data_IF_117956703086
#
_entry.id   IF_117956703086
#
_cell.length_a   1.000
_cell.length_b   1.000
_cell.length_c   1.000
_cell.angle_alpha   90.00
_cell.angle_beta   90.00
_cell.angle_gamma   90.00
#
_symmetry.space_group_name_H-M   'P 1'
#
loop_
_entity.id
_entity.type
_entity.pdbx_description
1 polymer ?
#
# COMPACT_ATOMS: atom_id res chain seq x y z
N UNK A 1 -7.73 2.96 -22.72
CA UNK A 1 -7.35 4.20 -21.08
C UNK A 1 -6.06 4.05 -21.86
N UNK A 2 -5.49 5.53 -21.73
CA UNK A 2 -4.00 6.25 -21.91
C UNK A 2 -3.61 6.20 -20.94
N UNK A 3 -2.56 4.66 -21.08
CA UNK A 3 -1.85 4.23 -20.00
C UNK A 3 -0.78 5.00 -19.53
N UNK A 4 0.22 5.89 -19.93
CA UNK A 4 0.97 6.88 -19.31
C UNK A 4 1.10 7.72 -18.48
N UNK A 5 -0.65 8.15 -18.46
CA UNK A 5 -1.23 8.91 -17.52
C UNK A 5 -1.35 8.44 -16.55
N UNK A 6 -1.59 6.77 -16.11
CA UNK A 6 -1.86 6.05 -14.45
C UNK A 6 -0.63 5.91 -14.10
N UNK A 7 0.59 6.25 -14.61
CA UNK A 7 1.67 5.74 -13.91
C UNK A 7 2.26 6.95 -12.90
N UNK A 8 1.52 8.29 -12.56
CA UNK A 8 1.92 8.60 -11.53
C UNK A 8 1.47 9.15 -10.44
N UNK A 9 1.37 8.84 -9.14
CA UNK A 9 0.66 8.66 -7.95
C UNK A 9 1.08 10.20 -7.09
N UNK A 10 0.08 10.98 -6.34
CA UNK A 10 0.52 11.75 -5.15
C UNK A 10 0.68 10.69 -3.82
N UNK A 11 1.48 11.13 -3.24
CA UNK A 11 0.89 9.70 -1.83
C UNK A 11 0.89 10.76 -0.64
N UNK A 12 -0.24 10.52 0.05
CA UNK A 12 -0.08 11.53 1.57
C UNK A 12 -0.23 10.73 2.87
N UNK A 13 0.68 10.67 3.81
CA UNK A 13 0.70 9.89 4.82
C UNK A 13 -0.11 11.06 6.16
N UNK A 14 -0.47 10.20 7.10
CA UNK A 14 -0.96 10.93 8.36
C UNK A 14 -0.58 9.80 9.34
N UNK A 15 -0.14 10.71 10.51
CA UNK A 15 -0.09 9.85 11.89
C UNK A 15 -1.46 9.68 12.47
N UNK A 16 -1.65 8.41 13.28
CA UNK A 16 -3.01 8.25 14.29
C UNK A 16 -2.16 7.59 15.53
N UNK A 17 -3.76 7.47 16.30
CA UNK A 17 -3.33 6.89 17.34
C UNK A 17 -3.05 5.43 17.22
N UNK A 18 -2.58 4.86 18.20
CA UNK A 18 -2.18 3.26 18.54
C UNK A 18 -3.56 2.18 18.37
N UNK A 19 -3.04 1.24 17.47
CA UNK A 19 -3.62 0.32 16.80
C UNK A 19 -5.48 0.80 16.73
N UNK A 20 -5.60 2.23 16.07
CA UNK A 20 -6.43 2.73 15.19
C UNK A 20 -6.28 2.10 14.04
N UNK A 21 -7.66 1.00 13.61
CA UNK A 21 -7.18 0.55 12.16
C UNK A 21 -8.10 1.47 11.07
N UNK A 22 -8.85 2.57 11.18
CA UNK A 22 -9.40 3.87 10.34
C UNK A 22 -8.54 4.78 10.82
N UNK A 23 -8.71 5.26 9.48
CA UNK A 23 -7.59 6.50 8.70
C UNK A 23 -7.94 7.69 9.01
N UNK A 24 -7.50 8.20 10.25
CA UNK A 24 -8.19 9.28 10.86
C UNK A 24 -7.34 10.50 9.91
N UNK A 25 -8.26 11.62 9.89
CA UNK A 25 -8.16 12.78 8.67
C UNK A 25 -7.80 12.15 6.91
N UNK A 26 -8.56 11.39 6.81
CA UNK A 26 -9.00 10.65 5.35
C UNK A 26 -9.84 12.28 4.45
N UNK A 27 -10.46 13.05 5.10
CA UNK A 27 -10.96 13.67 4.41
C UNK A 27 -10.15 14.78 3.88
N UNK A 28 -9.25 15.21 4.64
CA UNK A 28 -8.35 16.17 4.68
C UNK A 28 -7.10 15.38 3.45
N UNK A 29 -6.89 14.13 3.74
CA UNK A 29 -6.06 13.50 2.85
C UNK A 29 -6.63 13.63 1.00
N UNK A 30 -7.73 12.87 1.30
CA UNK A 30 -8.80 13.24 0.18
C UNK A 30 -8.87 14.39 -0.76
N UNK A 31 -9.11 15.23 0.05
CA UNK A 31 -9.23 16.80 -0.16
C UNK A 31 -8.25 17.31 -1.08
N UNK A 32 -6.80 16.48 -0.23
CA UNK A 32 -5.04 17.16 -1.02
C UNK A 32 -4.99 16.29 -2.36
N UNK A 33 -5.57 15.46 -2.28
CA UNK A 33 -4.94 14.34 -3.46
C UNK A 33 -6.41 14.70 -4.87
N UNK A 34 -7.80 14.99 -4.36
CA UNK A 34 -8.50 15.82 -5.67
C UNK A 34 -8.07 16.95 -6.22
N UNK A 35 -7.38 18.33 -4.97
CA UNK A 35 -7.13 19.23 -5.60
C UNK A 35 -5.76 19.13 -6.35
N UNK A 36 -4.73 17.88 -5.96
CA UNK A 36 -3.41 17.64 -7.08
C UNK A 36 -3.82 17.21 -7.99
N UNK A 37 -5.07 16.38 -8.19
CA UNK A 37 -5.39 15.48 -9.26
C UNK A 37 -6.39 16.30 -10.33
N UNK A 38 -6.86 18.14 -10.06
CA UNK A 38 -7.15 18.59 -10.63
C UNK A 38 -6.25 19.86 -11.13
N UNK A 39 -4.47 19.93 -10.53
CA UNK A 39 -3.98 21.21 -10.33
C UNK A 39 -3.05 20.35 -12.14
N UNK A 40 -2.98 18.80 -11.87
CA UNK A 40 -2.45 17.72 -12.53
C UNK A 40 -2.99 17.92 -14.32
N UNK A 41 -4.46 17.52 -13.91
CA UNK A 41 -5.31 17.38 -15.20
C UNK A 41 -5.88 18.22 -15.88
N UNK A 42 -6.43 19.60 -15.24
CA UNK A 42 -6.98 20.63 -15.48
C UNK A 42 -8.67 20.06 -14.96
N UNK A 43 -9.11 18.64 -14.83
CA UNK A 43 -10.06 17.52 -14.97
C UNK A 43 -10.50 17.39 -13.18
N UNK A 44 -11.84 17.71 -12.88
CA UNK A 44 -12.24 17.03 -11.66
C UNK A 44 -12.43 15.74 -12.29
N UNK A 45 -12.07 14.39 -11.47
CA UNK A 45 -12.61 13.03 -10.84
C UNK A 45 -14.05 12.67 -11.33
N UNK A 46 -14.19 12.06 -12.25
CA UNK A 46 -15.61 11.95 -12.60
C UNK A 46 -16.18 10.48 -11.71
N UNK A 47 -15.36 10.17 -10.89
CA UNK A 47 -15.32 8.70 -10.64
C UNK A 47 -14.23 8.22 -9.54
N UNK A 48 -14.24 7.89 -8.50
CA UNK A 48 -13.27 7.08 -7.27
C UNK A 48 -13.53 6.18 -7.40
N UNK A 49 -12.19 5.06 -7.32
CA UNK A 49 -12.05 4.11 -6.81
C UNK A 49 -10.83 3.76 -5.63
N UNK A 50 -11.57 3.38 -4.89
CA UNK A 50 -10.64 3.40 -3.81
C UNK A 50 -10.71 1.96 -2.90
N UNK A 51 -9.13 1.57 -3.01
CA UNK A 51 -8.76 0.58 -2.74
C UNK A 51 -7.87 0.73 -1.35
N UNK A 52 -9.24 -0.49 -0.32
CA UNK A 52 -8.48 -0.23 1.39
C UNK A 52 -7.77 -1.54 1.71
N UNK A 53 -6.60 -1.40 2.43
CA UNK A 53 -5.65 -2.76 2.79
C UNK A 53 -5.94 -2.61 4.14
N UNK A 54 -6.10 -4.32 4.55
CA UNK A 54 -5.82 -4.00 6.38
C UNK A 54 -6.61 -4.24 7.10
N UNK A 55 -7.94 -4.31 6.72
CA UNK A 55 -8.71 -4.27 7.56
C UNK A 55 -9.30 -5.93 7.64
N UNK A 56 -9.88 -5.97 8.37
CA UNK A 56 -10.66 -7.72 9.02
C UNK A 56 -12.14 -7.34 9.02
N UNK A 57 -12.40 -8.51 8.16
CA UNK A 57 -14.63 -8.98 8.17
C UNK A 57 -15.40 -8.32 9.25
N UNK A 58 -15.14 -8.77 10.35
CA UNK A 58 -15.84 -8.05 11.28
C UNK A 58 -15.89 -6.22 11.53
N UNK A 59 -14.71 -5.79 10.93
CA UNK A 59 -14.64 -3.79 11.00
C UNK A 59 -15.21 -3.65 9.34
N UNK A 60 -15.49 -4.69 8.54
CA UNK A 60 -15.62 -3.73 7.51
C UNK A 60 -17.10 -2.77 7.28
N UNK A 61 -18.13 -2.98 7.96
CA UNK A 61 -19.45 -1.73 8.20
C UNK A 61 -18.89 -0.72 8.76
N UNK A 62 -18.49 -0.38 9.94
CA UNK A 62 -17.65 0.56 10.64
C UNK A 62 -16.62 1.36 9.51
N UNK A 63 -15.80 0.86 9.15
CA UNK A 63 -14.67 1.24 8.47
C UNK A 63 -15.47 1.76 7.01
N UNK A 64 -16.16 1.51 6.46
CA UNK A 64 -17.43 2.02 5.12
C UNK A 64 -17.96 2.84 5.82
N UNK A 65 -18.65 2.77 6.58
CA UNK A 65 -19.50 4.22 6.75
C UNK A 65 -18.44 5.66 6.96
N UNK A 66 -17.60 4.68 8.01
CA UNK A 66 -16.31 5.99 8.54
C UNK A 66 -15.85 6.68 7.07
N UNK A 67 -14.99 5.73 6.80
CA UNK A 67 -14.31 6.31 5.52
C UNK A 67 -15.16 6.63 4.59
N UNK A 68 -15.80 6.24 3.72
CA UNK A 68 -16.94 6.82 3.06
C UNK A 68 -17.75 8.43 3.20
N UNK A 69 -18.09 8.20 4.66
CA UNK A 69 -18.40 9.92 4.96
C UNK A 69 -17.41 10.86 4.88
N UNK A 70 -16.24 10.51 5.28
CA UNK A 70 -15.17 11.22 5.13
C UNK A 70 -14.67 11.80 3.44
N UNK A 71 -14.75 10.72 2.48
CA UNK A 71 -14.25 10.61 1.17
C UNK A 71 -15.60 11.66 0.52
N UNK A 72 -17.15 11.30 0.77
CA UNK A 72 -17.94 12.39 0.93
C UNK A 72 -17.99 13.99 1.17
N UNK A 73 -17.61 14.18 2.61
CA UNK A 73 -17.29 15.56 3.27
C UNK A 73 -15.96 15.96 2.41
N UNK A 74 -14.68 15.19 2.10
CA UNK A 74 -13.54 15.98 0.74
C UNK A 74 -14.06 16.20 -0.13
N UNK A 75 -14.97 15.39 -0.84
CA UNK A 75 -15.49 15.76 -1.96
C UNK A 75 -16.24 17.89 -2.01
N UNK A 76 -17.58 17.40 -1.12
CA UNK A 76 -18.32 18.43 -0.75
C UNK A 76 -17.67 19.67 -0.22
N UNK A 77 -16.46 19.45 0.31
CA UNK A 77 -15.16 20.95 0.51
C UNK A 77 -15.06 21.69 -0.54
N UNK A 78 -14.90 20.87 -1.90
CA UNK A 78 -14.30 21.34 -2.89
C UNK A 78 -15.29 22.47 -3.68
N UNK A 79 -16.95 21.95 -4.00
CA UNK A 79 -17.50 22.03 -4.90
C UNK A 79 -19.12 21.91 -3.63
N UNK A 80 -20.05 22.70 -3.86
CA UNK A 80 -21.30 22.55 -3.79
C UNK A 80 -21.67 21.08 -4.53
N UNK A 81 -22.52 20.21 -4.33
CA UNK A 81 -22.81 19.00 -5.23
C UNK A 81 -21.84 18.36 -5.74
N UNK A 82 -20.71 18.28 -5.47
CA UNK A 82 -19.93 17.29 -6.46
C UNK A 82 -19.73 15.93 -5.74
N UNK A 83 -20.45 15.32 -6.15
CA UNK A 83 -20.68 13.91 -5.68
C UNK A 83 -20.49 12.74 -7.09
N UNK A 84 -19.24 12.55 -7.01
CA UNK A 84 -18.39 11.73 -7.53
C UNK A 84 -18.76 10.22 -7.28
N UNK A 85 -19.74 9.01 -8.24
CA UNK A 85 -19.64 7.70 -7.69
C UNK A 85 -18.61 7.05 -7.78
N UNK A 86 -18.60 6.64 -6.44
CA UNK A 86 -17.32 5.52 -5.55
C UNK A 86 -17.63 4.30 -5.47
N UNK A 87 -16.44 3.40 -5.86
CA UNK A 87 -16.17 2.27 -5.66
C UNK A 87 -15.45 1.87 -4.59
N UNK A 88 -15.53 1.17 -3.40
CA UNK A 88 -14.75 0.93 -2.48
C UNK A 88 -14.54 -0.61 -2.25
N UNK A 89 -13.19 -1.04 -2.50
CA UNK A 89 -12.81 -2.13 -2.35
C UNK A 89 -11.70 -2.25 -1.16
N UNK A 90 -12.33 -3.59 0.25
CA UNK A 90 -10.98 -3.68 0.85
C UNK A 90 -10.49 -5.05 0.12
N UNK A 91 -9.11 -5.03 0.38
CA UNK A 91 -7.98 -5.87 0.25
C UNK A 91 -7.33 -6.46 1.25
N UNK A 92 -7.38 -7.83 1.46
CA UNK A 92 -7.08 -8.68 2.06
C UNK A 92 -5.95 -9.45 1.84
N UNK A 93 -5.06 -9.34 2.17
CA UNK A 93 -3.24 -10.03 2.13
C UNK A 93 -2.87 -11.18 2.93
N UNK A 94 -3.40 -11.39 3.69
CA UNK A 94 -3.32 -12.16 4.97
C UNK A 94 -4.62 -12.80 5.48
N UNK A 95 -4.53 -13.78 4.90
CA UNK A 95 -5.47 -15.39 4.94
C UNK A 95 -5.35 -16.32 4.78
N UNK A 96 -5.78 -17.47 5.23
CA UNK A 96 -5.36 -18.84 5.06
C UNK A 96 -5.96 -19.58 3.63
N UNK A 97 -7.02 -18.85 3.01
CA UNK A 97 -7.32 -19.39 1.43
C UNK A 97 -5.49 -19.63 0.64
N UNK A 98 -5.74 -21.01 0.20
CA UNK A 98 -4.47 -20.80 -0.71
C UNK A 98 -5.25 -21.70 -2.06
N UNK A 99 -4.49 -21.59 -3.26
CA UNK A 99 -5.07 -21.78 -4.66
C UNK A 99 -4.22 -22.79 -5.63
N UNK A 100 -4.26 -23.83 -5.73
CA UNK A 100 -3.72 -24.89 -6.33
C UNK A 100 -4.11 -25.33 -7.61
N UNK A 101 -3.08 -25.30 -8.43
CA UNK A 101 -3.72 -26.03 -9.74
C UNK A 101 -4.06 -27.36 -9.69
N UNK A 102 -5.01 -27.61 -10.39
CA UNK A 102 -6.44 -28.83 -10.25
C UNK A 102 -5.43 -30.34 -10.93
N UNK A 103 -4.46 -30.05 -11.59
CA UNK A 103 -3.07 -30.60 -11.58
C UNK A 103 -1.93 -30.49 -11.79
N UNK A 104 -1.42 -31.13 -10.60
CA UNK A 104 -0.08 -31.14 -10.26
C UNK A 104 1.16 -31.20 -11.24
N UNK A 105 2.23 -30.33 -11.58
CA UNK A 105 3.23 -30.71 -12.44
C UNK A 105 3.20 -30.23 -13.97
N UNK A 106 1.80 -29.59 -14.10
CA UNK A 106 1.80 -29.58 -15.75
C UNK A 106 2.24 -28.31 -15.46
N UNK A 107 3.35 -27.97 -16.70
CA UNK A 107 4.23 -26.63 -16.69
C UNK A 107 2.96 -25.58 -17.17
N UNK A 108 2.47 -26.21 -18.20
CA UNK A 108 1.36 -25.30 -18.60
C UNK A 108 0.27 -24.46 -18.24
N UNK A 109 0.18 -25.23 -17.06
CA UNK A 109 -1.31 -24.14 -15.93
C UNK A 109 -0.54 -23.53 -14.78
N UNK A 110 0.95 -23.80 -14.45
CA UNK A 110 1.64 -23.32 -13.42
C UNK A 110 2.54 -21.94 -14.09
N UNK A 111 3.29 -21.48 -13.01
CA UNK A 111 4.54 -20.75 -12.83
C UNK A 111 5.63 -21.80 -12.83
N UNK A 112 6.89 -21.63 -12.54
CA UNK A 112 8.05 -21.67 -12.36
C UNK A 112 8.50 -22.50 -10.98
N UNK A 113 7.65 -22.26 -9.92
CA UNK A 113 7.35 -22.56 -8.72
C UNK A 113 6.54 -23.57 -8.25
N UNK A 114 5.30 -23.50 -9.70
CA UNK A 114 4.23 -25.06 -9.12
C UNK A 114 3.19 -23.73 -8.88
N UNK A 115 3.56 -22.52 -8.50
CA UNK A 115 1.96 -22.18 -8.38
C UNK A 115 0.95 -22.05 -9.35
N UNK A 116 -0.26 -21.63 -9.48
CA UNK A 116 -1.26 -21.15 -10.08
C UNK A 116 -0.73 -19.36 -11.09
N UNK A 117 -0.71 -19.29 -11.73
CA UNK A 117 -0.20 -18.67 -13.47
C UNK A 117 -0.41 -17.10 -12.43
N UNK A 118 0.32 -15.91 -13.25
CA UNK A 118 -0.56 -14.64 -12.29
C UNK A 118 -1.38 -14.40 -13.69
N UNK A 119 -2.83 -13.48 -12.57
CA UNK A 119 -3.82 -13.40 -13.08
C UNK A 119 -5.02 -14.45 -13.11
N UNK A 120 -4.74 -15.48 -12.49
CA UNK A 120 -5.83 -16.62 -12.34
C UNK A 120 -6.69 -15.65 -11.14
N UNK A 121 -7.87 -15.62 -11.32
CA UNK A 121 -9.02 -14.98 -10.25
C UNK A 121 -10.21 -16.32 -10.06
N UNK A 122 -10.60 -15.74 -9.02
CA UNK A 122 -11.74 -17.41 -8.74
C UNK A 122 -12.64 -16.46 -7.92
N UNK A 123 -13.82 -16.24 -8.25
CA UNK A 123 -15.25 -15.41 -7.87
C UNK A 123 -16.21 -16.45 -7.99
N UNK A 124 -16.18 -17.62 -7.80
CA UNK A 124 -16.84 -18.76 -7.44
C UNK A 124 -16.87 -19.62 -6.34
N UNK A 125 -17.70 -20.43 -6.27
CA UNK A 125 -17.62 -21.63 -4.91
C UNK A 125 -17.23 -21.55 -3.75
N UNK A 126 -15.83 -20.26 -3.60
CA UNK A 126 -14.88 -20.67 -2.06
C UNK A 126 -15.41 -18.90 -1.62
N UNK A 127 -16.18 -18.24 -2.76
CA UNK A 127 -16.29 -16.71 -2.45
C UNK A 127 -17.68 -16.45 -1.74
N UNK A 128 -17.94 -15.48 -1.35
CA UNK A 128 -19.00 -15.09 -0.34
C UNK A 128 -20.56 -15.44 -1.00
N UNK A 129 -21.18 -16.01 -0.50
CA UNK A 129 -22.60 -16.77 -1.12
C UNK A 129 -23.41 -15.40 -1.53
N UNK A 130 -23.38 -14.37 -1.19
CA UNK A 130 -24.00 -13.01 -1.28
C UNK A 130 -23.46 -12.03 -1.50
N UNK A 131 -22.22 -11.74 -1.33
CA UNK A 131 -21.47 -10.16 -1.70
C UNK A 131 -20.56 -10.49 -2.64
N UNK A 132 -20.31 -9.07 -3.07
CA UNK A 132 -19.39 -9.29 -4.66
C UNK A 132 -18.00 -9.06 -3.92
N UNK A 133 -17.19 -10.46 -3.86
CA UNK A 133 -15.48 -10.76 -3.76
C UNK A 133 -15.18 -11.12 -4.46
N UNK A 134 -13.91 -11.56 -4.80
CA UNK A 134 -13.12 -12.65 -5.89
C UNK A 134 -11.70 -12.37 -4.97
N UNK A 135 -11.05 -13.71 -5.20
CA UNK A 135 -9.41 -13.51 -5.34
C UNK A 135 -8.70 -13.74 -6.62
N UNK A 136 -7.91 -12.54 -6.42
CA UNK A 136 -7.22 -12.46 -7.58
C UNK A 136 -5.34 -12.99 -7.19
N UNK A 137 -4.87 -13.96 -7.97
CA UNK A 137 -3.55 -13.84 -7.67
C UNK A 137 -2.51 -13.49 -9.22
N UNK A 138 -2.46 -11.72 -8.70
CA UNK A 138 -1.47 -11.19 -9.70
C UNK A 138 -0.17 -11.19 -10.22
N UNK A 139 0.54 -11.88 -9.41
CA UNK A 139 1.78 -12.17 -9.28
C UNK A 139 2.07 -13.27 -9.24
N UNK A 140 3.59 -13.63 -10.15
CA UNK A 140 4.06 -14.91 -9.99
C UNK A 140 4.60 -15.15 -8.50
N UNK A 141 4.76 -16.53 -8.68
CA UNK A 141 5.03 -17.50 -6.98
C UNK A 141 7.04 -17.34 -7.23
N UNK A 142 7.59 -16.77 -6.49
CA UNK A 142 9.10 -17.08 -6.68
C UNK A 142 9.19 -17.85 -5.81
N UNK A 143 8.73 -17.99 -4.65
CA UNK A 143 9.12 -19.07 -3.44
C UNK A 143 8.04 -19.37 -2.73
N UNK A 144 7.40 -20.71 -2.47
CA UNK A 144 6.73 -21.14 -1.36
C UNK A 144 5.40 -21.28 -2.42
N UNK A 145 4.29 -21.05 -2.03
CA UNK A 145 2.92 -21.06 -1.77
C UNK A 145 2.49 -19.73 -2.19
N UNK A 146 1.88 -19.42 -3.28
CA UNK A 146 1.58 -17.94 -3.64
C UNK A 146 0.40 -17.44 -2.72
N UNK A 147 0.25 -16.43 -2.20
CA UNK A 147 -1.53 -16.10 -1.65
C UNK A 147 -1.71 -15.16 -2.91
N UNK A 148 -3.18 -15.93 -3.24
CA UNK A 148 -3.89 -15.08 -3.99
C UNK A 148 -4.37 -13.90 -2.82
N UNK A 149 -4.82 -12.74 -2.98
CA UNK A 149 -5.44 -11.29 -2.64
C UNK A 149 -7.07 -11.52 -2.70
N UNK A 150 -7.49 -11.89 -1.67
CA UNK A 150 -8.75 -11.80 -1.91
C UNK A 150 -9.48 -9.81 -1.46
N UNK A 151 -10.30 -9.84 -2.89
CA UNK A 151 -10.83 -8.41 -2.74
C UNK A 151 -12.22 -8.47 -2.70
N UNK A 152 -12.55 -7.22 -1.69
CA UNK A 152 -14.45 -7.65 -1.34
C UNK A 152 -15.02 -6.16 -1.44
N UNK A 153 -15.62 -5.82 -2.72
CA UNK A 153 -16.43 -4.96 -3.07
C UNK A 153 -17.54 -4.38 -1.83
N UNK A 154 -17.64 -3.71 -0.78
CA UNK A 154 -18.11 -3.31 0.24
C UNK A 154 -19.28 -2.08 -0.33
N UNK A 155 -18.91 -1.50 -1.17
CA UNK A 155 -19.63 -0.45 -2.00
C UNK A 155 -19.48 -0.13 -3.47
N UNK A 156 -20.26 -0.09 -4.52
CA UNK A 156 -20.48 0.36 -5.33
C UNK A 156 -21.41 0.84 -6.32
N UNK A 157 -21.36 2.13 -7.13
CA UNK A 157 -22.42 3.12 -7.27
C UNK A 157 -21.56 3.38 -8.77
N UNK A 158 -20.44 2.84 -9.14
CA UNK A 158 -19.89 2.64 -10.48
C UNK A 158 -20.19 1.79 -11.49
N UNK A 159 -20.80 0.94 -10.64
CA UNK A 159 -21.91 -0.46 -11.20
C UNK A 159 -20.71 -1.22 -11.82
N UNK A 160 -19.92 -1.50 -11.69
CA UNK A 160 -18.47 -2.45 -12.36
C UNK A 160 -19.25 -4.04 -12.46
N UNK A 161 -19.05 -4.21 -13.64
CA UNK A 161 -19.38 -5.97 -13.65
C UNK A 161 -17.82 -6.46 -13.08
N UNK A 162 -18.36 -8.19 -12.79
CA UNK A 162 -17.48 -9.16 -12.21
C UNK A 162 -15.93 -8.88 -13.46
N UNK A 163 -16.33 -9.06 -14.33
CA UNK A 163 -14.68 -8.91 -15.25
C UNK A 163 -14.17 -7.60 -15.33
N UNK A 164 -15.12 -6.66 -15.39
CA UNK A 164 -14.85 -4.62 -15.54
C UNK A 164 -13.84 -4.78 -14.12
N UNK A 165 -14.29 -5.15 -12.66
CA UNK A 165 -13.28 -4.66 -11.91
C UNK A 165 -12.58 -5.83 -11.92
N UNK A 166 -12.09 -6.88 -12.33
CA UNK A 166 -11.27 -7.96 -12.17
C UNK A 166 -9.99 -7.45 -12.89
N UNK A 167 -10.41 -7.41 -14.19
CA UNK A 167 -9.78 -6.95 -15.14
C UNK A 167 -8.90 -5.73 -14.94
N UNK A 168 -9.66 -4.81 -14.35
CA UNK A 168 -8.79 -3.37 -13.71
C UNK A 168 -8.05 -3.81 -12.42
N UNK A 169 -8.25 -4.67 -11.82
CA UNK A 169 -7.09 -4.68 -10.35
C UNK A 169 -6.30 -5.36 -11.06
N UNK A 170 -6.36 -6.20 -11.75
CA UNK A 170 -4.88 -7.05 -12.65
C UNK A 170 -4.23 -6.28 -13.02
N UNK A 171 -4.84 -4.85 -14.20
CA UNK A 171 -4.30 -4.18 -14.62
C UNK A 171 -3.71 -3.17 -13.79
N UNK A 172 -3.95 -2.97 -13.05
CA UNK A 172 -3.28 -1.72 -12.23
C UNK A 172 -1.93 -2.65 -11.01
N UNK A 173 -2.21 -3.85 -10.72
CA UNK A 173 -0.44 -4.56 -10.60
C UNK A 173 0.14 -4.47 -11.14
N UNK A 174 0.02 -4.14 -12.55
CA UNK A 174 0.97 -4.02 -13.56
C UNK A 174 1.81 -3.18 -13.99
N UNK A 175 1.08 -1.78 -13.20
CA UNK A 175 1.79 -0.02 -13.10
C UNK A 175 2.41 0.29 -11.83
N UNK A 176 2.69 -1.26 -11.62
CA UNK A 176 4.08 -0.50 -10.26
C UNK A 176 5.15 -0.22 -11.04
N UNK A 177 5.81 1.23 -11.10
CA UNK A 177 6.64 1.53 -11.30
C UNK A 177 7.88 1.19 -10.91
N UNK A 178 8.52 0.28 -9.65
CA UNK A 178 9.44 0.05 -8.82
C UNK A 178 10.07 -1.58 -9.42
N UNK A 179 8.99 -2.34 -10.23
CA UNK A 179 9.52 -3.34 -10.64
C UNK A 179 8.66 -4.21 -11.93
N UNK A 180 9.21 -4.35 -13.04
CA UNK A 180 8.82 -4.70 -14.50
C UNK A 180 8.16 -6.17 -13.95
N UNK A 181 7.17 -6.45 -13.11
CA UNK A 181 6.32 -7.82 -12.09
C UNK A 181 5.45 -7.13 -11.75
N UNK A 182 4.10 -7.57 -12.20
CA UNK A 182 3.19 -7.51 -11.40
C UNK A 182 3.37 -7.80 -9.91
N UNK A 183 2.85 -6.68 -8.98
CA UNK A 183 2.97 -6.87 -7.44
C UNK A 183 1.39 -7.21 -7.10
N UNK A 184 1.65 -8.18 -5.97
CA UNK A 184 0.58 -8.79 -5.42
C UNK A 184 -0.94 -7.44 -5.09
N UNK A 185 -0.54 -6.06 -4.35
CA UNK A 185 -1.00 -4.94 -4.18
C UNK A 185 -1.02 -3.49 -5.24
N UNK A 186 -1.99 -3.02 -5.53
CA UNK A 186 -1.78 -1.69 -5.95
C UNK A 186 -1.26 -0.92 -5.27
N UNK A 187 -0.14 -0.08 -5.36
CA UNK A 187 0.63 0.97 -4.73
C UNK A 187 0.90 2.11 -5.37
N UNK A 188 0.73 3.06 -5.18
CA UNK A 188 0.76 4.07 -5.65
C UNK A 188 2.02 4.47 -5.75
N UNK A 189 3.11 5.16 -6.61
CA UNK A 189 4.31 5.62 -6.23
C UNK A 189 4.29 7.04 -6.07
N UNK A 190 5.13 7.13 -5.50
CA UNK A 190 5.65 8.84 -5.32
C UNK A 190 5.98 9.16 -6.51
N UNK A 191 5.91 11.05 -6.64
CA UNK A 191 6.35 11.80 -7.60
C UNK A 191 7.63 12.03 -7.60
N UNK A 192 7.91 11.87 -9.09
CA UNK A 192 9.38 12.00 -10.01
C UNK A 192 9.85 13.20 -9.93
N UNK A 193 10.41 13.70 -10.01
CA UNK A 193 12.07 13.11 -9.97
C UNK A 193 12.65 13.58 -8.39
N UNK A 194 12.21 13.81 -7.51
CA UNK A 194 12.84 14.52 -6.00
C UNK A 194 13.09 13.27 -4.75
N UNK A 195 12.26 12.11 -5.06
CA UNK A 195 11.80 10.73 -3.89
C UNK A 195 12.83 9.51 -4.53
N UNK A 196 13.20 9.56 -5.23
CA UNK A 196 13.90 8.80 -5.83
C UNK A 196 15.71 8.06 -5.76
N UNK A 197 15.84 9.04 -5.33
CA UNK A 197 17.44 8.93 -5.12
C UNK A 197 17.72 8.10 -3.59
N UNK A 198 17.54 7.16 -3.30
CA UNK A 198 18.13 6.49 -2.09
C UNK A 198 19.33 6.58 -1.89
N UNK A 199 19.64 6.60 -0.28
CA UNK A 199 21.45 5.78 -0.01
C UNK A 199 20.93 4.77 0.80
N UNK A 200 21.58 3.50 0.17
CA UNK A 200 21.51 2.57 1.37
C UNK A 200 22.70 2.27 2.10
N UNK A 201 22.59 1.79 3.29
CA UNK A 201 23.55 1.17 3.78
C UNK A 201 23.65 -0.59 4.34
N UNK A 202 24.13 -0.93 4.58
CA UNK A 202 24.28 -1.88 4.97
C UNK A 202 25.43 -2.64 6.06
N UNK A 203 24.61 -3.53 7.35
CA UNK A 203 25.69 -3.58 8.54
C UNK A 203 25.10 -5.03 8.60
N UNK A 204 26.60 -5.66 8.93
CA UNK A 204 26.37 -7.51 9.17
C UNK A 204 26.02 -7.03 10.88
N UNK A 205 25.40 -8.14 11.16
CA UNK A 205 24.53 -8.23 12.63
C UNK A 205 25.06 -9.79 13.24
N UNK A 206 25.15 -10.25 14.10
CA UNK A 206 25.26 -11.21 14.89
C UNK A 206 23.85 -11.99 14.86
N UNK A 207 24.19 -13.58 14.96
CA UNK A 207 23.05 -14.01 14.98
C UNK A 207 21.87 -13.95 15.86
N UNK A 208 20.72 -14.19 15.82
CA UNK A 208 19.73 -13.72 16.53
C UNK A 208 19.75 -12.49 17.47
N UNK A 209 20.25 -11.16 16.62
CA UNK A 209 20.27 -10.27 17.61
C UNK A 209 19.38 -8.83 16.70
N UNK A 210 18.34 -8.59 17.50
CA UNK A 210 17.58 -8.06 16.94
C UNK A 210 17.62 -6.13 17.46
N UNK A 211 18.44 -5.70 17.78
CA UNK A 211 18.88 -4.15 17.78
C UNK A 211 19.75 -4.34 16.75
N UNK A 212 19.70 -3.25 15.96
CA UNK A 212 20.53 -3.14 14.82
C UNK A 212 22.16 -2.40 15.78
N UNK A 213 22.70 -2.90 15.73
CA UNK A 213 24.10 -2.71 15.96
C UNK A 213 24.73 -1.21 15.29
N UNK A 214 25.09 -0.45 15.58
CA UNK A 214 25.81 0.95 14.78
C UNK A 214 24.45 1.74 14.43
N UNK A 215 23.51 1.45 14.86
CA UNK A 215 22.33 2.01 14.12
C UNK A 215 22.63 3.62 13.68
N UNK A 216 22.89 4.55 15.09
CA UNK A 216 23.17 5.77 15.11
C UNK A 216 24.60 6.26 14.05
N UNK A 217 25.52 5.41 13.65
CA UNK A 217 26.54 5.62 13.04
C UNK A 217 25.72 5.83 11.30
N UNK A 218 25.16 4.85 11.22
CA UNK A 218 24.46 4.39 9.81
C UNK A 218 23.63 5.69 9.45
N UNK A 219 22.86 6.33 10.89
CA UNK A 219 21.65 7.43 10.73
C UNK A 219 22.74 8.51 10.34
N UNK A 220 23.43 8.34 10.98
CA UNK A 220 24.78 9.56 11.11
C UNK A 220 25.17 10.17 9.70
N UNK A 221 25.68 8.59 8.69
CA UNK A 221 26.32 8.36 7.47
C UNK A 221 25.04 9.45 6.27
N UNK A 222 23.97 8.92 6.99
CA UNK A 222 22.53 8.79 5.93
C UNK A 222 22.27 10.40 5.68
N UNK A 223 22.73 10.90 7.12
CA UNK A 223 22.01 12.21 7.44
C UNK A 223 23.37 13.23 6.55
N UNK A 224 24.76 13.05 6.69
CA UNK A 224 26.08 13.67 6.19
C UNK A 224 25.77 13.57 4.55
N UNK A 225 25.39 12.71 3.83
CA UNK A 225 24.98 12.18 2.97
C UNK A 225 23.66 13.27 2.17
N UNK A 226 22.69 13.46 3.17
CA UNK A 226 21.63 14.27 2.72
C UNK A 226 22.49 16.00 2.80
N UNK A 227 22.67 16.18 4.07
CA UNK A 227 23.12 17.65 3.81
C UNK A 227 24.35 17.52 2.54
N UNK A 228 24.95 16.93 1.98
CA UNK A 228 26.00 17.27 1.27
C UNK A 228 25.03 17.16 -0.10
N UNK A 229 24.14 16.40 0.19
CA UNK A 229 23.16 16.28 -1.14
C UNK A 229 21.98 17.38 -1.66
N UNK A 230 21.57 18.05 -0.28
CA UNK A 230 20.68 19.31 -0.46
C UNK A 230 21.09 20.62 0.26
N UNK A 231 22.29 20.50 0.74
CA UNK A 231 22.60 21.81 1.38
C UNK A 231 22.11 22.10 2.90
N UNK A 232 20.70 21.59 3.06
CA UNK A 232 20.11 21.36 4.45
C UNK A 232 20.12 20.36 5.75
N UNK A 233 19.84 20.42 6.34
CA UNK A 233 19.40 19.52 7.40
C UNK A 233 18.16 18.45 7.38
N UNK A 234 17.51 17.46 7.62
CA UNK A 234 16.00 17.01 7.82
C UNK A 234 15.45 17.78 8.52
N UNK A 235 14.06 17.94 8.63
CA UNK A 235 13.62 18.75 9.66
C UNK A 235 12.64 17.65 10.28
N UNK A 236 12.12 16.68 9.89
CA UNK A 236 11.66 15.76 10.08
C UNK A 236 12.15 14.01 9.36
N UNK A 237 12.14 13.16 10.34
CA UNK A 237 12.87 12.03 9.93
C UNK A 237 11.67 10.78 9.97
N UNK A 238 11.27 10.02 8.99
CA UNK A 238 10.88 8.85 9.50
C UNK A 238 11.25 7.79 9.68
N UNK A 239 11.14 6.78 10.36
CA UNK A 239 12.20 6.00 10.37
C UNK A 239 11.05 4.45 10.56
N UNK A 240 11.34 3.66 9.47
CA UNK A 240 10.41 2.30 9.16
C UNK A 240 11.12 0.84 10.20
N UNK A 241 10.94 0.62 10.47
CA UNK A 241 11.23 -0.65 11.51
C UNK A 241 10.30 -1.69 11.29
N UNK A 242 11.14 -2.80 10.91
CA UNK A 242 10.05 -4.12 10.76
C UNK A 242 11.03 -5.28 11.41
N UNK A 243 9.97 -6.35 11.47
CA UNK A 243 10.76 -7.94 12.27
C UNK A 243 11.28 -7.79 14.34
N UNK A 244 10.33 -6.84 14.80
CA UNK A 244 9.93 -6.65 15.92
C UNK A 244 9.03 -7.66 16.99
N UNK A 245 9.05 -8.27 17.34
CA UNK A 245 8.07 -8.85 18.40
C UNK A 245 8.02 -7.95 19.53
N UNK A 246 6.59 -7.99 19.86
CA UNK A 246 5.63 -6.96 20.31
C UNK A 246 6.50 -7.06 22.26
N UNK A 247 6.57 -8.52 22.57
CA UNK A 247 7.60 -8.28 23.74
C UNK A 247 8.87 -8.06 23.98
N UNK A 248 9.37 -7.35 22.79
CA UNK A 248 10.86 -6.57 22.80
C UNK A 248 10.50 -5.20 22.04
N UNK A 249 8.96 -4.99 21.92
CA UNK A 249 9.23 -3.43 21.33
C UNK A 249 9.53 -2.04 21.93
N UNK A 250 9.29 -2.41 23.04
CA UNK A 250 9.81 -1.08 24.39
C UNK A 250 11.22 -1.37 24.39
N UNK A 251 11.78 -2.37 24.34
CA UNK A 251 13.55 -2.44 24.62
C UNK A 251 14.02 -1.80 23.52
N UNK A 252 13.53 -2.03 22.34
CA UNK A 252 14.11 -2.03 20.59
C UNK A 252 13.84 -0.15 20.73
N UNK A 253 12.48 0.06 21.09
CA UNK A 253 12.37 1.75 20.68
C UNK A 253 13.38 2.25 21.78
N UNK A 254 13.26 2.18 22.75
CA UNK A 254 14.11 3.08 24.04
C UNK A 254 15.93 3.07 23.44
N UNK A 255 16.22 2.28 23.12
CA UNK A 255 17.60 1.83 22.48
C UNK A 255 17.76 2.32 21.24
N UNK A 256 17.35 2.21 20.12
CA UNK A 256 17.34 2.94 18.71
C UNK A 256 16.80 4.23 18.38
N UNK A 257 15.87 5.18 19.77
CA UNK A 257 15.52 5.80 19.79
C UNK A 257 16.40 7.03 20.17
N UNK A 258 16.92 6.13 21.46
CA UNK A 258 18.19 6.99 21.53
C UNK A 258 19.39 6.72 20.76
N UNK A 259 19.78 6.09 19.96
CA UNK A 259 20.86 5.78 18.85
C UNK A 259 20.66 6.81 17.55
N UNK A 260 19.12 7.13 17.59
CA UNK A 260 18.82 8.01 15.99
C UNK A 260 19.13 9.62 16.92
N UNK A 261 18.18 9.66 18.20
CA UNK A 261 18.68 11.17 18.37
C UNK A 261 20.24 11.57 18.68
N UNK A 262 21.04 10.73 19.36
CA UNK A 262 22.88 10.92 19.17
C UNK A 262 23.22 11.52 17.87
N UNK A 263 22.71 10.55 17.12
CA UNK A 263 22.96 10.84 15.53
C UNK A 263 22.61 11.88 15.22
N UNK A 264 21.40 12.63 15.12
CA UNK A 264 21.04 13.74 14.37
C UNK A 264 21.77 14.59 15.54
N UNK A 265 22.01 14.84 17.07
CA UNK A 265 22.65 15.80 17.46
C UNK A 265 24.02 15.97 16.94
N UNK A 266 24.80 14.34 16.61
CA UNK A 266 26.52 14.75 16.08
C UNK A 266 26.30 15.64 14.73
N UNK A 267 25.52 16.45 14.48
CA UNK A 267 25.39 17.08 13.19
C UNK A 267 25.60 18.52 13.69
N UNK A 268 25.17 18.72 14.76
CA UNK A 268 25.36 20.15 15.41
C UNK A 268 27.20 20.54 15.13
#
# INVERSE_FOLDING_TARGET
>A
MDWPQVTTYKALVSAQAHMEEIIQNLDGMIRELLISFYKRTGKKPKRIIFYRDGISEGQFNHVLILEMDAIRKACASLEDGYLPPVTFVVIQKRHHTRLFPGVHGRRDVTDRSGNILPGTVVDTEICHPREFDFYLCSHAGIQGTSRPIHYHVLYDENCFSADGLQILTNSLCYTYARCTRAVSVVVASMDWPQVTTYKALVSAQAHMEEIIQNLGGMIRELLISFYKRTGKKPKRIIFYRDGISEGQFNHVLILEMDAIRKACASLD
#
